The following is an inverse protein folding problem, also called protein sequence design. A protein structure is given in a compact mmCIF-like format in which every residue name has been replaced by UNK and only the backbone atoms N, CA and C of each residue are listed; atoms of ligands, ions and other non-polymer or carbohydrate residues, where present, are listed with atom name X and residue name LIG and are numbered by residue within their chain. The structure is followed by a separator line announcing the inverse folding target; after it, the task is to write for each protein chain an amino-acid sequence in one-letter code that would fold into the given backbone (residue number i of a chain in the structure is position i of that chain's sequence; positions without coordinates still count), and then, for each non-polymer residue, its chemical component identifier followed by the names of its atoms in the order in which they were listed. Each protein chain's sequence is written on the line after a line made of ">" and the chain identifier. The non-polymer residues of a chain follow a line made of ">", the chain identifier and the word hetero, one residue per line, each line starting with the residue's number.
data_IF_555102569697
#
_entry.id   IF_555102569697
#
_cell.length_a   1.000
_cell.length_b   1.000
_cell.length_c   1.000
_cell.angle_alpha   90.00
_cell.angle_beta   90.00
_cell.angle_gamma   90.00
#
_symmetry.space_group_name_H-M   'P 1'
#
loop_
_entity.id
_entity.type
_entity.pdbx_description
1 polymer ?
#
# COMPACT_ATOMS: atom_id res chain seq x y z
N UNK A 1 2.26 14.91 12.14
CA UNK A 1 3.41 15.33 11.36
C UNK A 1 4.31 14.08 12.17
N UNK A 2 4.66 12.45 11.41
CA UNK A 2 5.48 11.66 11.90
C UNK A 2 6.68 12.40 11.09
N UNK A 3 7.62 12.91 11.91
CA UNK A 3 8.89 13.34 12.03
C UNK A 3 9.53 12.09 11.28
N UNK A 4 11.00 12.46 10.78
CA UNK A 4 11.71 11.31 10.26
C UNK A 4 12.21 9.86 11.10
N UNK A 5 12.61 10.24 12.45
CA UNK A 5 13.26 9.99 13.07
C UNK A 5 11.89 8.29 13.68
N UNK A 6 10.13 9.24 13.74
CA UNK A 6 9.15 8.29 14.04
C UNK A 6 8.82 7.29 12.82
N UNK A 7 9.35 7.67 11.68
CA UNK A 7 9.58 6.43 10.13
C UNK A 7 10.30 5.74 10.68
N UNK A 8 11.64 5.82 11.24
CA UNK A 8 12.61 4.79 11.24
C UNK A 8 12.20 3.90 12.53
N UNK A 9 11.83 4.60 13.39
CA UNK A 9 10.97 4.06 15.37
C UNK A 9 10.14 2.92 14.51
N UNK A 10 9.44 3.08 13.93
CA UNK A 10 8.27 2.34 13.18
C UNK A 10 8.78 1.54 12.28
N UNK A 11 9.64 1.25 11.67
CA UNK A 11 10.58 0.32 10.86
C UNK A 11 11.02 -0.44 11.93
N UNK A 12 12.20 -0.02 12.61
CA UNK A 12 12.82 -0.89 13.31
C UNK A 12 11.61 -1.85 14.49
N UNK A 13 10.80 -0.82 15.06
CA UNK A 13 9.85 -1.39 16.11
C UNK A 13 8.73 -2.51 15.26
N UNK A 14 8.39 -2.35 14.30
CA UNK A 14 7.54 -3.17 13.59
C UNK A 14 8.63 -4.61 12.84
N UNK A 15 9.95 -4.28 12.65
CA UNK A 15 11.05 -5.31 12.30
C UNK A 15 10.74 -6.12 13.76
N UNK A 16 11.11 -5.15 14.86
CA UNK A 16 11.12 -6.56 16.29
C UNK A 16 10.08 -7.00 16.92
N UNK A 17 9.26 -6.13 16.29
CA UNK A 17 7.99 -6.92 16.84
C UNK A 17 7.62 -8.36 15.92
N UNK A 18 7.80 -8.36 14.98
CA UNK A 18 7.73 -9.63 14.05
C UNK A 18 8.43 -10.66 14.03
N UNK A 19 10.03 -10.11 14.43
CA UNK A 19 10.92 -11.18 15.14
C UNK A 19 10.57 -11.72 16.34
N UNK A 20 9.73 -11.25 17.21
CA UNK A 20 10.21 -11.48 18.67
C UNK A 20 9.08 -11.28 19.25
N UNK A 21 7.63 -10.80 18.96
CA UNK A 21 6.43 -11.22 19.38
C UNK A 21 5.60 -11.70 18.51
N UNK A 22 5.42 -11.94 17.35
CA UNK A 22 4.79 -12.39 16.57
C UNK A 22 4.63 -13.96 16.36
N UNK A 23 3.78 -14.64 16.31
CA UNK A 23 3.45 -16.02 16.31
C UNK A 23 4.55 -16.84 15.67
N UNK A 24 4.97 -18.05 15.71
CA UNK A 24 6.13 -19.02 15.04
C UNK A 24 5.65 -18.72 13.72
N UNK A 25 7.03 -19.07 12.61
CA UNK A 25 6.71 -18.65 10.88
C UNK A 25 6.68 -20.11 10.82
N UNK A 26 5.64 -20.90 10.26
CA UNK A 26 5.16 -21.95 9.49
C UNK A 26 5.68 -21.87 7.95
N UNK A 27 7.44 -22.10 7.81
CA UNK A 27 7.67 -22.02 6.53
C UNK A 27 7.65 -22.43 5.66
N UNK A 28 7.11 -24.33 5.71
CA UNK A 28 6.48 -25.09 4.57
C UNK A 28 5.12 -24.67 4.32
N UNK A 29 4.10 -24.13 5.26
CA UNK A 29 2.86 -23.90 4.79
C UNK A 29 2.90 -22.43 3.82
N UNK A 30 3.55 -21.23 4.49
CA UNK A 30 3.90 -20.20 4.15
C UNK A 30 4.61 -20.18 2.70
N UNK A 31 5.37 -20.71 2.19
CA UNK A 31 5.96 -21.33 0.92
C UNK A 31 4.98 -22.26 0.18
N UNK A 32 4.17 -23.07 0.70
CA UNK A 32 2.79 -23.54 -0.54
C UNK A 32 1.99 -22.35 -0.38
N UNK A 33 1.20 -21.69 0.47
CA UNK A 33 0.34 -21.01 0.10
C UNK A 33 0.87 -19.85 -0.94
N UNK A 34 2.59 -19.00 -0.81
CA UNK A 34 2.92 -18.37 -1.56
C UNK A 34 2.65 -18.99 -3.26
N UNK A 35 3.04 -20.27 -3.38
CA UNK A 35 3.37 -20.94 -4.17
C UNK A 35 2.00 -21.35 -5.29
N UNK A 36 1.06 -21.56 -4.29
CA UNK A 36 -0.03 -22.05 -4.72
C UNK A 36 -0.68 -20.35 -4.94
N UNK A 37 -1.03 -18.87 -4.89
CA UNK A 37 -1.16 -17.74 -4.73
C UNK A 37 -0.56 -17.45 -6.40
N UNK A 38 0.50 -17.42 -6.62
CA UNK A 38 1.29 -17.30 -7.40
C UNK A 38 1.17 -18.19 -9.19
N UNK A 39 0.82 -19.50 -8.78
CA UNK A 39 0.73 -20.79 -9.86
C UNK A 39 -0.80 -20.45 -9.56
N UNK A 40 -2.01 -19.57 -9.31
CA UNK A 40 -3.72 -19.30 -9.86
C UNK A 40 -4.11 -20.74 -8.81
N UNK A 41 -3.28 -21.37 -8.13
CA UNK A 41 -3.99 -22.65 -7.53
C UNK A 41 -5.11 -21.96 -6.12
N UNK A 42 -5.69 -21.32 -7.01
CA UNK A 42 -6.85 -20.29 -5.65
C UNK A 42 -8.11 -21.21 -4.72
N UNK A 43 -8.58 -22.46 -5.36
CA UNK A 43 -9.28 -23.66 -4.75
C UNK A 43 -8.92 -23.59 -3.65
N UNK A 44 -7.98 -24.14 -2.76
CA UNK A 44 -7.36 -24.48 -1.87
C UNK A 44 -7.04 -23.54 -0.82
N UNK A 45 -7.28 -22.19 -0.82
CA UNK A 45 -6.92 -21.11 -0.42
C UNK A 45 -8.09 -20.49 0.39
N UNK A 46 -7.79 -20.12 1.90
CA UNK A 46 -9.26 -19.54 2.30
C UNK A 46 -9.50 -18.04 1.84
N UNK A 47 -10.58 -17.88 1.06
CA UNK A 47 -10.38 -16.37 -0.02
C UNK A 47 -10.52 -14.94 1.22
N UNK A 48 -10.54 -15.34 2.65
CA UNK A 48 -9.90 -13.75 3.59
C UNK A 48 -8.46 -13.92 2.90
N UNK A 49 -8.00 -14.91 3.19
CA UNK A 49 -6.15 -14.83 3.14
C UNK A 49 -6.25 -14.46 1.56
N UNK A 50 -6.58 -14.84 0.69
CA UNK A 50 -6.03 -14.98 -0.77
C UNK A 50 -6.64 -13.12 -0.97
N UNK A 51 -7.49 -12.69 -0.23
CA UNK A 51 -8.07 -11.31 -0.33
C UNK A 51 -6.69 -9.99 0.63
N UNK A 52 -6.74 -10.86 1.86
CA UNK A 52 -5.42 -9.66 1.97
C UNK A 52 -4.46 -9.89 1.04
N UNK A 53 -4.07 -10.89 1.00
CA UNK A 53 -2.35 -10.80 0.30
C UNK A 53 -2.54 -9.91 -1.04
N UNK A 54 -3.65 -10.13 -1.50
CA UNK A 54 -4.25 -9.32 -3.28
C UNK A 54 -4.28 -7.65 -2.85
N UNK A 55 -4.69 -7.36 -1.32
CA UNK A 55 -5.04 -5.70 -0.85
C UNK A 55 -3.85 -5.94 -0.44
N UNK A 56 -2.42 -6.11 -0.42
CA UNK A 56 -1.11 -5.99 0.10
C UNK A 56 -0.88 -5.13 -1.57
N UNK A 57 -1.11 -5.97 -2.23
CA UNK A 57 -0.66 -5.67 -3.53
C UNK A 57 -1.45 -4.43 -4.29
N UNK A 58 -2.48 -4.20 -3.69
CA UNK A 58 -3.50 -3.13 -4.17
C UNK A 58 -3.04 -2.11 -3.71
N UNK A 59 -2.39 -1.55 -2.40
CA UNK A 59 -1.60 -0.67 -1.64
C UNK A 59 -0.46 -0.62 -2.20
N UNK A 60 0.25 -1.56 -2.44
CA UNK A 60 1.34 -0.77 -3.11
C UNK A 60 1.02 0.06 -4.52
N UNK A 61 0.27 -0.64 -5.08
CA UNK A 61 -0.32 0.19 -6.34
C UNK A 61 -0.44 1.57 -5.84
N UNK A 62 -1.91 1.50 -5.33
CA UNK A 62 -2.45 3.17 -4.59
C UNK A 62 -0.94 3.85 -4.12
N UNK A 63 0.47 3.27 -3.27
CA UNK A 63 1.42 4.06 -3.34
C UNK A 63 2.42 4.07 -4.44
N UNK A 64 2.28 3.31 -5.11
CA UNK A 64 2.71 3.81 -6.25
C UNK A 64 2.22 4.67 -7.47
N UNK A 65 1.18 4.55 -7.28
CA UNK A 65 0.00 5.81 -7.91
C UNK A 65 0.96 7.36 -7.28
N UNK A 66 1.19 7.68 -6.25
CA UNK A 66 1.68 8.76 -5.74
C UNK A 66 3.22 9.00 -5.76
N UNK A 67 3.93 7.77 -5.61
CA UNK A 67 5.23 7.93 -4.89
C UNK A 67 6.16 8.00 -6.36
N UNK A 68 5.91 7.47 -6.73
CA UNK A 68 6.51 7.53 -8.68
C UNK A 68 6.60 9.12 -9.47
N UNK A 69 5.75 9.29 -8.69
CA UNK A 69 5.35 11.20 -9.33
C UNK A 69 6.39 11.73 -8.35
N UNK A 70 6.18 11.50 -6.79
CA UNK A 70 6.88 12.54 -5.70
C UNK A 70 8.68 11.97 -6.01
N UNK A 71 8.76 10.35 -6.18
CA UNK A 71 10.17 9.94 -6.81
C UNK A 71 10.60 10.64 -7.76
N UNK A 72 10.72 11.38 -8.89
CA UNK A 72 11.16 12.19 -9.80
C UNK A 72 11.94 13.28 -9.40
N UNK A 73 11.12 13.65 -8.17
CA UNK A 73 11.86 15.39 -7.24
C UNK A 73 12.22 14.81 -6.38
N UNK A 74 12.92 13.60 -6.22
CA UNK A 74 13.82 13.16 -4.88
C UNK A 74 14.73 12.78 -5.06
N UNK A 75 16.15 12.53 -4.88
CA UNK A 75 17.44 12.60 -4.72
C UNK A 75 17.24 10.81 -5.11
N UNK A 76 16.93 10.12 -4.25
CA UNK A 76 16.64 8.70 -4.71
C UNK A 76 15.24 8.18 -5.53
N UNK A 77 15.36 7.73 -6.23
CA UNK A 77 13.97 7.24 -7.18
C UNK A 77 13.34 6.44 -6.20
N UNK A 78 12.16 5.56 -6.38
CA UNK A 78 10.74 5.44 -5.83
C UNK A 78 11.11 3.72 -6.29
N UNK A 79 11.81 3.62 -7.49
CA UNK A 79 11.54 2.21 -8.07
C UNK A 79 12.51 1.05 -7.19
N UNK A 80 13.54 1.40 -6.72
CA UNK A 80 14.15 0.20 -5.90
C UNK A 80 13.65 0.16 -4.60
N UNK A 81 12.72 0.75 -4.12
CA UNK A 81 11.86 0.69 -2.77
C UNK A 81 10.58 0.22 -3.25
N UNK A 82 10.42 0.34 -4.37
CA UNK A 82 8.92 -0.26 -5.20
C UNK A 82 8.98 -2.10 -5.04
N UNK A 83 10.04 -2.30 -5.69
CA UNK A 83 10.59 -3.76 -5.97
C UNK A 83 10.96 -4.37 -4.49
N UNK A 84 11.77 -3.98 -3.68
CA UNK A 84 11.98 -4.34 -2.41
C UNK A 84 10.29 -4.28 -1.57
N UNK A 85 9.47 -3.49 -1.67
CA UNK A 85 8.18 -3.72 -1.09
C UNK A 85 7.16 -4.56 -2.37
N UNK A 86 7.41 -5.10 -3.33
CA UNK A 86 6.77 -6.39 -3.65
C UNK A 86 6.99 -7.67 -2.87
N UNK A 87 8.40 -7.70 -2.76
CA UNK A 87 8.72 -8.78 -1.11
C UNK A 87 8.51 -8.71 0.17
N UNK A 88 8.45 -7.67 0.16
CA UNK A 88 8.61 -7.42 1.78
C UNK A 88 7.42 -6.60 2.76
N UNK A 89 6.52 -5.94 1.76
CA UNK A 89 5.17 -5.07 1.79
C UNK A 89 5.71 -3.55 2.39
N UNK A 90 5.10 -3.16 3.56
CA UNK A 90 5.45 -2.04 3.93
C UNK A 90 6.55 -1.79 4.70
N UNK A 91 7.32 -2.82 4.85
CA UNK A 91 8.83 -2.99 5.26
C UNK A 91 9.54 -2.21 4.28
N UNK A 92 9.47 -2.75 2.89
CA UNK A 92 10.43 -2.16 1.93
C UNK A 92 9.81 -0.86 1.58
N UNK A 93 8.94 -0.11 1.73
CA UNK A 93 7.93 0.84 1.78
C UNK A 93 8.72 2.14 2.68
N UNK A 94 8.80 1.98 4.27
CA UNK A 94 9.02 2.85 5.20
C UNK A 94 10.21 3.26 5.02
N UNK A 95 11.63 3.06 4.47
CA UNK A 95 12.72 3.44 4.47
C UNK A 95 13.16 4.55 3.39
N UNK A 96 12.12 4.15 2.42
CA UNK A 96 11.71 5.45 1.30
C UNK A 96 10.65 6.73 2.08
N UNK A 97 9.80 6.51 2.39
CA UNK A 97 9.12 7.73 3.24
C UNK A 97 10.03 8.30 4.18
N UNK A 98 10.76 7.70 4.89
CA UNK A 98 11.93 8.40 5.81
C UNK A 98 13.03 9.04 5.08
N UNK A 99 13.33 8.63 4.15
CA UNK A 99 14.60 9.36 3.64
C UNK A 99 13.87 10.80 2.86
N UNK A 100 12.47 10.38 1.95
CA UNK A 100 12.47 11.52 0.61
C UNK A 100 12.03 12.71 1.23
N UNK A 101 11.82 14.07 0.98
CA UNK A 101 11.59 15.32 1.53
C UNK A 101 10.59 15.90 0.55
N UNK A 102 9.41 16.21 1.75
CA UNK A 102 8.16 17.06 0.95
C UNK A 102 8.83 17.75 -0.21
N UNK A 103 7.58 17.61 -0.82
CA UNK A 103 7.87 18.30 -1.88
C UNK A 103 6.32 19.41 -2.61
N UNK A 104 6.20 20.82 -2.69
CA UNK A 104 5.14 21.30 -2.93
C UNK A 104 4.88 22.02 -3.95
N UNK A 105 5.24 21.08 -5.25
CA UNK A 105 5.27 21.66 -6.14
C UNK A 105 5.62 20.71 -7.21
N UNK A 106 4.87 20.16 -8.46
CA UNK A 106 6.09 19.30 -9.14
C UNK A 106 6.65 20.03 -10.44
N UNK A 107 7.79 19.99 -10.23
CA UNK A 107 8.92 20.10 -11.27
C UNK A 107 9.57 18.77 -12.25
N UNK A 108 8.76 17.60 -12.07
CA UNK A 108 9.34 16.53 -12.88
C UNK A 108 8.94 16.46 -14.05
N UNK A 109 9.05 15.83 -14.93
CA UNK A 109 8.98 15.41 -16.64
C UNK A 109 7.51 14.34 -16.50
N UNK A 110 6.88 14.61 -16.70
CA UNK A 110 5.40 13.72 -16.73
C UNK A 110 5.68 12.94 -18.15
N UNK A 111 6.16 11.59 -18.00
CA UNK A 111 6.68 10.48 -19.44
C UNK A 111 5.30 9.50 -19.13
N UNK A 112 4.83 8.84 -20.05
CA UNK A 112 4.06 7.90 -20.41
C UNK A 112 3.50 6.90 -18.87
N UNK A 113 4.33 6.40 -18.20
CA UNK A 113 4.07 5.85 -17.55
C UNK A 113 3.44 6.55 -16.22
N UNK A 114 4.41 7.96 -16.31
CA UNK A 114 3.47 8.61 -15.15
C UNK A 114 1.84 9.04 -15.33
N UNK A 115 1.87 9.36 -16.78
CA UNK A 115 0.59 9.86 -16.90
C UNK A 115 -0.16 8.33 -17.03
N UNK A 116 -0.14 7.33 -17.09
CA UNK A 116 -0.50 6.00 -16.59
C UNK A 116 -1.14 6.34 -15.37
N UNK A 117 -0.08 6.37 -14.72
CA UNK A 117 -0.67 6.31 -12.63
C UNK A 117 -1.07 7.47 -12.34
N UNK A 118 -1.21 8.28 -13.24
CA UNK A 118 -1.61 9.99 -13.08
C UNK A 118 -3.56 9.63 -13.87
N UNK A 119 -3.48 8.77 -14.55
CA UNK A 119 -4.97 8.84 -14.87
C UNK A 119 -5.94 8.24 -13.64
N UNK A 120 -7.17 8.69 -14.11
CA UNK A 120 -8.41 8.64 -12.98
C UNK A 120 -8.69 7.12 -13.51
N UNK A 121 -8.55 6.41 -14.53
CA UNK A 121 -8.98 4.89 -15.27
C UNK A 121 -7.84 3.73 -14.07
N UNK A 122 -6.65 4.30 -14.10
CA UNK A 122 -5.87 3.48 -12.97
C UNK A 122 -6.58 3.58 -11.47
N UNK A 123 -7.03 4.74 -10.99
CA UNK A 123 -8.32 4.32 -9.42
C UNK A 123 -9.22 3.44 -9.88
N UNK A 124 -9.99 3.90 -10.82
CA UNK A 124 -11.04 3.00 -11.49
C UNK A 124 -10.93 1.33 -11.14
N UNK A 125 -9.72 1.11 -12.08
CA UNK A 125 -9.63 -0.30 -12.11
C UNK A 125 -9.48 -0.95 -10.36
N UNK A 126 -8.28 0.12 -10.16
CA UNK A 126 -7.79 -0.15 -8.52
C UNK A 126 -9.41 -0.45 -7.32
N UNK A 127 -9.66 0.21 -7.52
CA UNK A 127 -11.50 0.06 -6.69
C UNK A 127 -12.17 -1.22 -7.11
N UNK A 128 -12.61 -0.90 -8.31
CA UNK A 128 -13.06 -2.50 -9.09
C UNK A 128 -12.18 -3.81 -8.79
N UNK A 129 -10.89 -3.58 -8.51
CA UNK A 129 -10.31 -4.81 -8.36
C UNK A 129 -10.61 -4.92 -6.65
N UNK A 130 -10.70 -3.88 -5.74
CA UNK A 130 -10.80 -4.00 -4.51
C UNK A 130 -12.20 -4.70 -4.04
N UNK A 131 -13.45 -3.94 -4.82
CA UNK A 131 -14.42 -4.11 -4.53
C UNK A 131 -14.94 -6.06 -4.82
N UNK A 132 -14.13 -6.23 -6.33
CA UNK A 132 -13.76 -7.61 -5.94
C UNK A 132 -13.69 -8.65 -5.62
N UNK A 133 -12.10 -8.59 -4.95
CA UNK A 133 -11.87 -9.38 -4.10
C UNK A 133 -12.45 -9.21 -2.40
N UNK A 134 -13.25 -8.06 -2.42
CA UNK A 134 -13.69 -8.26 -0.91
C UNK A 134 -15.32 -8.99 -1.14
N UNK A 135 -15.77 -9.01 -2.17
CA UNK A 135 -16.87 -9.27 -2.28
C UNK A 135 -16.71 -11.15 -2.55
N UNK A 136 -15.81 -11.12 -3.22
CA UNK A 136 -15.11 -13.00 -3.27
C UNK A 136 -14.73 -13.21 -1.66
N UNK A 137 -14.08 -12.58 -0.74
CA UNK A 137 -13.86 -12.80 0.66
C UNK A 137 -14.66 -12.77 1.43
N UNK A 138 -15.90 -11.91 1.31
CA UNK A 138 -17.13 -11.89 2.11
C UNK A 138 -17.89 -12.82 1.54
N UNK A 139 -18.19 -13.53 0.59
CA UNK A 139 -19.35 -14.52 0.69
C UNK A 139 -18.58 -15.89 0.12
N UNK A 140 -17.42 -16.34 0.14
CA UNK A 140 -16.94 -17.55 0.29
C UNK A 140 -15.42 -17.89 1.19
N UNK A 141 -15.31 -16.45 1.74
CA UNK A 141 -14.83 -16.76 3.18
C UNK A 141 -14.81 -17.49 4.23
N UNK A 142 -13.87 -18.06 4.76
CA UNK A 142 -13.97 -18.87 5.91
C UNK A 142 -13.20 -17.65 6.94
N UNK A 143 -14.02 -16.93 7.93
CA UNK A 143 -13.33 -16.09 8.97
C UNK A 143 -13.20 -16.43 10.28
N UNK A 144 -13.31 -17.66 10.58
CA UNK A 144 -12.84 -18.50 12.30
C UNK A 144 -11.66 -18.89 11.74
N UNK A 145 -11.60 -19.79 10.66
CA UNK A 145 -9.98 -20.26 10.02
C UNK A 145 -9.02 -19.04 9.85
N UNK A 146 -9.54 -17.66 9.02
CA UNK A 146 -9.13 -16.74 9.59
C UNK A 146 -7.83 -15.89 10.47
N UNK A 147 -9.06 -16.13 11.72
CA UNK A 147 -8.76 -15.64 13.09
C UNK A 147 -8.20 -16.34 13.48
N UNK A 148 -8.22 -17.79 13.28
CA UNK A 148 -7.04 -18.35 14.01
C UNK A 148 -5.56 -18.84 13.59
N UNK A 149 -5.74 -18.42 12.23
CA UNK A 149 -4.18 -18.52 11.22
C UNK A 149 -3.75 -16.99 10.93
N UNK A 150 -4.70 -15.87 11.99
CA UNK A 150 -4.03 -14.86 12.47
C UNK A 150 -3.10 -14.40 13.60
N UNK A 151 -3.44 -15.49 14.47
CA UNK A 151 -3.38 -15.69 15.76
C UNK A 151 -2.13 -17.02 16.01
N UNK A 152 -2.05 -17.60 15.06
CA UNK A 152 -0.87 -19.26 14.81
C UNK A 152 -0.02 -18.55 14.25
N UNK A 153 -0.15 -17.93 12.62
CA UNK A 153 0.91 -17.92 11.66
C UNK A 153 1.43 -16.44 11.21
N UNK A 154 3.13 -16.45 11.69
CA UNK A 154 3.17 -15.19 11.48
C UNK A 154 3.12 -14.19 10.62
N UNK A 155 3.41 -15.11 9.23
CA UNK A 155 2.97 -14.60 7.58
C UNK A 155 1.80 -14.07 7.26
N UNK A 156 0.27 -14.63 7.83
CA UNK A 156 -0.72 -14.30 7.91
C UNK A 156 -0.72 -12.72 8.87
N UNK A 157 0.15 -13.02 10.37
CA UNK A 157 -0.06 -11.86 11.46
C UNK A 157 0.22 -11.03 10.58
N UNK A 158 1.41 -10.59 10.09
CA UNK A 158 2.50 -9.47 9.91
C UNK A 158 1.62 -9.04 8.61
N UNK A 159 1.22 -9.86 7.57
CA UNK A 159 0.72 -9.55 6.57
C UNK A 159 -0.55 -8.21 6.79
N UNK A 160 -1.81 -8.82 8.12
CA UNK A 160 -2.59 -8.24 8.36
C UNK A 160 -2.15 -6.81 8.94
N UNK A 161 -1.24 -6.56 9.53
CA UNK A 161 -0.61 -5.33 10.32
C UNK A 161 0.20 -4.64 9.12
N UNK A 162 0.60 -5.30 8.36
CA UNK A 162 1.43 -4.33 7.26
C UNK A 162 -0.14 -3.97 6.65
N UNK A 163 -1.05 -4.18 6.09
CA UNK A 163 -2.26 -3.76 5.65
C UNK A 163 -2.84 -2.78 6.43
N UNK A 164 -2.89 -2.86 7.56
CA UNK A 164 -2.91 -1.90 9.03
C UNK A 164 -2.28 -0.41 8.70
N UNK A 165 -1.00 -1.04 8.82
CA UNK A 165 0.40 0.10 8.24
C UNK A 165 0.13 0.81 7.11
N UNK A 166 -0.20 0.53 6.32
CA UNK A 166 -0.34 1.34 4.89
C UNK A 166 -1.24 1.98 5.11
N UNK A 167 -2.61 1.87 5.47
CA UNK A 167 -3.56 2.72 5.58
C UNK A 167 -2.84 3.76 6.76
N UNK A 168 -2.18 3.61 8.04
CA UNK A 168 -1.91 4.23 8.69
C UNK A 168 -0.72 5.43 8.21
N UNK A 169 -0.32 4.72 7.45
CA UNK A 169 1.38 5.77 6.78
C UNK A 169 0.48 6.65 5.50
N UNK A 170 -0.40 6.61 4.74
CA UNK A 170 -0.92 7.01 3.20
C UNK A 170 -0.87 8.86 3.44
N UNK A 171 -1.67 9.38 5.18
CA UNK A 171 -1.86 10.31 5.13
C UNK A 171 -0.32 11.37 5.06
N UNK A 172 0.54 10.32 5.06
CA UNK A 172 2.47 11.40 4.99
C UNK A 172 2.84 11.64 3.90
N UNK A 173 2.42 11.04 2.42
CA UNK A 173 2.40 10.97 1.41
C UNK A 173 1.59 12.15 0.58
N UNK A 174 0.00 12.13 1.36
CA UNK A 174 -0.68 12.56 0.23
C UNK A 174 -0.97 13.92 0.86
N UNK A 175 -0.31 14.74 1.45
CA UNK A 175 -0.49 15.68 1.56
C UNK A 175 0.27 16.68 0.56
N UNK A 176 1.51 16.09 0.74
CA UNK A 176 2.31 16.35 -0.46
C UNK A 176 2.13 16.52 -2.28
N UNK A 177 1.47 15.05 -2.51
CA UNK A 177 0.30 14.87 -3.56
C UNK A 177 -0.43 15.88 -3.56
N UNK A 178 -1.33 16.23 -2.76
CA UNK A 178 -2.18 17.54 -3.05
C UNK A 178 -1.82 18.37 -3.02
N UNK A 179 -0.72 18.86 -2.63
CA UNK A 179 0.04 20.43 -2.87
C UNK A 179 0.72 20.21 -4.26
N UNK A 180 0.92 19.31 -4.73
CA UNK A 180 1.77 19.60 -5.83
C UNK A 180 0.47 19.77 -7.45
N UNK A 181 -0.60 19.26 -6.82
CA UNK A 181 -1.88 19.55 -7.96
C UNK A 181 -2.14 20.52 -7.65
N UNK A 182 -2.00 21.39 -6.94
CA UNK A 182 -2.89 22.91 -6.25
C UNK A 182 -4.22 22.52 -6.19
N UNK A 183 -4.16 21.73 -4.79
CA UNK A 183 -5.63 20.63 -4.52
C UNK A 183 -5.41 20.78 -3.03
N UNK A 184 -5.22 21.52 -2.74
CA UNK A 184 -5.09 22.54 -1.32
C UNK A 184 -6.30 21.97 0.33
N UNK A 185 -7.10 21.40 -0.32
CA UNK A 185 -9.07 21.05 0.27
C UNK A 185 -8.39 20.11 1.84
N UNK A 186 -8.57 20.56 3.08
CA UNK A 186 -8.58 20.37 4.27
C UNK A 186 -9.58 19.42 4.31
N UNK A 187 -10.53 19.34 3.86
CA UNK A 187 -11.80 18.34 4.23
C UNK A 187 -11.86 17.38 3.43
N UNK A 188 -10.95 17.24 1.91
CA UNK A 188 -10.73 16.24 1.33
C UNK A 188 -9.70 15.70 1.69
N UNK A 189 -8.43 15.94 2.81
CA UNK A 189 -7.65 15.81 3.42
C UNK A 189 -7.90 14.58 4.67
N UNK A 190 -8.81 15.45 5.00
CA UNK A 190 -9.40 14.28 6.06
C UNK A 190 -10.59 13.18 5.84
N UNK A 191 -11.53 13.40 4.66
CA UNK A 191 -11.77 12.55 4.48
C UNK A 191 -11.42 10.90 3.97
N UNK A 192 -10.25 11.44 2.78
CA UNK A 192 -9.28 10.22 2.20
C UNK A 192 -8.60 9.65 3.27
N UNK A 193 -8.12 10.11 4.45
CA UNK A 193 -7.38 10.15 5.10
C UNK A 193 -8.30 8.91 6.64
N UNK A 194 -9.70 9.33 7.09
CA UNK A 194 -10.48 8.52 7.98
C UNK A 194 -10.88 7.32 7.05
N UNK A 195 -11.30 7.35 5.75
CA UNK A 195 -11.54 5.50 4.96
C UNK A 195 -10.57 4.96 4.59
N UNK A 196 -9.75 4.07 5.59
CA UNK A 196 -8.92 3.52 5.04
C UNK A 196 -9.44 2.86 3.69
N UNK A 197 -8.22 2.39 2.74
CA UNK A 197 -8.49 1.78 1.50
C UNK A 197 -9.48 2.42 0.68
N UNK A 198 -10.62 2.70 0.81
CA UNK A 198 -11.50 3.24 -0.01
C UNK A 198 -11.23 4.73 -0.20
N UNK A 199 -10.84 5.42 0.95
CA UNK A 199 -10.16 6.75 1.08
C UNK A 199 -9.26 7.15 -0.16
N UNK A 200 -7.77 6.19 -0.12
CA UNK A 200 -7.06 6.45 -0.99
C UNK A 200 -7.44 6.08 -2.27
N UNK A 201 -8.25 5.00 -2.94
CA UNK A 201 -8.65 4.19 -4.27
C UNK A 201 -9.55 5.48 -4.67
N UNK A 202 -10.14 6.34 -3.82
CA UNK A 202 -11.58 7.78 -4.57
C UNK A 202 -10.71 8.35 -5.00
N UNK A 203 -9.37 9.01 -3.84
CA UNK A 203 -8.76 9.64 -4.03
C UNK A 203 -7.47 9.90 -5.51
N UNK A 204 -7.14 8.26 -5.93
CA UNK A 204 -6.85 8.64 -6.99
C UNK A 204 -8.05 8.72 -8.30
N UNK A 205 -9.34 8.58 -8.33
CA UNK A 205 -10.36 8.47 -9.26
C UNK A 205 -10.46 10.07 -9.42
N UNK A 206 -10.22 11.17 -7.97
CA UNK A 206 -10.82 12.12 -8.01
C UNK A 206 -9.94 13.38 -8.26
N UNK A 207 -8.79 13.21 -8.09
CA UNK A 207 -7.72 13.70 -8.11
C UNK A 207 -7.54 14.10 -8.96
N UNK A 208 -7.14 16.11 -9.22
CA UNK A 208 -6.89 16.72 -10.16
C UNK A 208 -5.53 16.34 -11.15
N UNK A 209 -5.46 15.96 -12.25
CA UNK A 209 -4.23 15.65 -12.84
C UNK A 209 -3.20 16.63 -12.74
N UNK A 210 -1.69 16.14 -12.43
CA UNK A 210 -0.68 16.81 -12.76
C UNK A 210 -0.67 17.96 -13.87
N UNK A 211 -0.03 19.00 -13.87
CA UNK A 211 0.18 19.58 -14.64
C UNK A 211 0.85 19.84 -15.77
N UNK A 212 0.92 19.64 -16.99
CA UNK A 212 1.80 19.37 -17.60
C UNK A 212 2.82 20.43 -17.80
N UNK A 213 3.98 20.49 -17.12
CA UNK A 213 5.69 21.42 -17.44
C UNK A 213 5.74 21.10 -18.57
N UNK A 214 5.55 21.95 -19.46
CA UNK A 214 5.56 21.86 -21.28
C UNK A 214 7.05 21.99 -21.27
#
# INVERSE_FOLDING_TARGET
>A
MVGKLGLWLLWVGFISYILLLAPPLHLEETLSLLKNILTLQWADINPVILCLFSLIGIWLLIYSGILFIDGRMQWIPFWPFAIASVASGVLGLLPYLALRKPNREFSGKKDAFLQLLDSRWYGAILILSTISLLAYAISLGNWEDFIQEFQSDRFIHGMSLAFCLFAILFPTILKDDMSCRHWNNISVFWIVTLIPLFGPLTYLCIRPSLENNT
#
